data_IF_636953553836
#
_entry.id   IF_636953553836
#
_cell.length_a   1.000
_cell.length_b   1.000
_cell.length_c   1.000
_cell.angle_alpha   90.00
_cell.angle_beta   90.00
_cell.angle_gamma   90.00
#
_symmetry.space_group_name_H-M   'P 1'
#
loop_
_entity.id
_entity.type
_entity.pdbx_description
1 polymer ?
#
# COMPACT_ATOMS: atom_id res chain seq x y z
N UNK A 1 38.28 47.45 49.41
CA UNK A 1 38.70 45.80 49.50
C UNK A 1 38.38 45.69 48.23
N UNK A 2 39.23 44.86 47.59
CA UNK A 2 38.84 43.93 46.24
C UNK A 2 39.42 44.97 44.81
N UNK A 3 40.61 45.30 44.44
CA UNK A 3 41.20 44.89 43.28
C UNK A 3 40.66 43.66 42.48
N UNK A 4 40.30 43.70 41.20
CA UNK A 4 40.88 43.04 40.10
C UNK A 4 40.06 43.50 38.52
N UNK A 5 41.19 44.26 37.73
CA UNK A 5 42.41 43.63 36.84
C UNK A 5 41.80 42.96 35.49
N UNK A 6 41.35 43.89 34.63
CA UNK A 6 41.18 43.05 33.04
C UNK A 6 42.08 41.57 32.71
N UNK A 7 41.25 40.51 32.67
CA UNK A 7 42.34 39.63 31.58
C UNK A 7 42.16 39.10 30.83
N UNK A 8 42.21 39.36 29.49
CA UNK A 8 42.12 38.40 28.47
C UNK A 8 42.61 37.15 28.63
N UNK A 9 41.69 35.90 28.36
CA UNK A 9 41.73 34.59 28.14
C UNK A 9 40.86 34.58 27.12
N UNK A 10 41.35 34.60 25.95
CA UNK A 10 41.22 34.13 24.66
C UNK A 10 41.03 32.05 24.82
N UNK A 11 40.16 31.92 25.22
CA UNK A 11 40.10 30.32 25.23
C UNK A 11 39.72 29.54 24.26
N UNK A 12 39.68 29.18 22.51
CA UNK A 12 39.56 28.83 21.56
C UNK A 12 38.72 27.53 21.67
N UNK A 13 37.05 27.68 21.93
CA UNK A 13 36.46 26.58 21.12
C UNK A 13 36.00 26.65 19.49
N UNK A 14 37.00 26.69 18.63
CA UNK A 14 36.09 26.53 17.63
C UNK A 14 35.83 25.24 17.64
N UNK A 15 34.99 24.54 16.69
CA UNK A 15 34.01 23.36 15.76
C UNK A 15 33.69 22.69 16.79
N UNK A 16 32.47 22.64 17.46
CA UNK A 16 31.30 21.55 17.32
C UNK A 16 30.19 22.08 16.63
N UNK A 17 30.25 22.52 15.58
CA UNK A 17 28.80 22.53 14.70
C UNK A 17 29.02 21.24 14.06
N UNK A 18 28.50 20.37 15.28
CA UNK A 18 27.67 19.26 14.41
C UNK A 18 26.47 19.78 14.67
N UNK A 19 26.08 19.83 13.28
CA UNK A 19 24.45 19.74 13.52
C UNK A 19 24.47 17.94 14.10
N UNK A 20 22.84 18.79 15.48
CA UNK A 20 21.87 17.53 15.72
C UNK A 20 21.13 16.47 14.75
N UNK A 21 21.15 17.30 13.30
CA UNK A 21 21.03 16.35 12.11
C UNK A 21 21.89 15.10 11.65
N UNK A 22 23.01 14.73 12.39
CA UNK A 22 23.93 13.94 12.01
C UNK A 22 23.52 12.62 12.61
N UNK A 23 22.96 12.21 13.96
CA UNK A 23 21.99 11.72 14.63
C UNK A 23 20.84 11.26 14.59
N UNK A 24 20.26 12.09 13.17
CA UNK A 24 18.95 11.57 12.70
C UNK A 24 19.14 10.33 11.72
N UNK A 25 18.93 9.68 12.30
CA UNK A 25 18.19 8.24 11.95
C UNK A 25 18.70 7.45 10.83
N UNK A 26 19.80 6.64 10.43
CA UNK A 26 19.81 5.59 9.84
C UNK A 26 18.52 4.86 10.78
N UNK A 27 17.76 5.13 10.78
CA UNK A 27 16.29 4.22 10.34
C UNK A 27 16.40 3.48 8.86
N UNK A 28 17.22 2.66 9.06
CA UNK A 28 16.73 1.30 8.14
C UNK A 28 15.26 1.08 7.74
N UNK A 29 14.31 2.37 6.72
CA UNK A 29 13.28 2.26 6.58
C UNK A 29 13.22 1.00 5.72
N UNK A 30 12.95 -0.06 6.34
CA UNK A 30 12.75 -1.60 6.15
C UNK A 30 11.20 -0.93 5.90
N UNK A 31 11.37 -1.05 4.19
CA UNK A 31 9.75 -0.96 3.92
C UNK A 31 9.39 -2.03 3.57
N UNK A 32 8.70 -2.17 5.17
CA UNK A 32 8.01 -3.14 5.19
C UNK A 32 6.30 -2.53 4.48
N UNK A 33 6.50 -3.09 3.16
CA UNK A 33 5.32 -2.77 2.31
C UNK A 33 4.08 -3.10 2.55
N UNK A 34 3.15 -2.81 3.28
CA UNK A 34 2.11 -3.39 4.10
C UNK A 34 1.66 -4.15 2.79
N UNK A 35 0.89 -5.19 3.04
CA UNK A 35 0.67 -6.37 2.05
C UNK A 35 -1.04 -6.62 2.72
N UNK A 36 -2.04 -6.85 1.51
CA UNK A 36 -3.09 -7.50 1.92
C UNK A 36 -2.83 -8.81 1.60
N UNK A 37 -3.66 -9.29 2.85
CA UNK A 37 -3.39 -11.01 2.79
C UNK A 37 -4.78 -11.37 2.59
N UNK A 38 -4.57 -13.03 2.17
CA UNK A 38 -5.61 -13.82 1.75
C UNK A 38 -6.03 -13.99 3.52
N UNK A 39 -7.23 -13.41 3.39
CA UNK A 39 -8.35 -13.55 4.55
C UNK A 39 -8.84 -15.30 5.21
N UNK A 40 -8.29 -15.98 4.61
CA UNK A 40 -8.70 -17.60 5.07
C UNK A 40 -6.96 -18.06 5.57
N UNK A 41 -5.62 -17.68 5.08
CA UNK A 41 -4.59 -18.46 5.14
C UNK A 41 -3.27 -17.69 5.88
N UNK A 42 -3.95 -16.22 6.14
CA UNK A 42 -2.21 -14.83 5.85
C UNK A 42 -1.43 -14.86 4.71
N UNK A 43 -1.91 -16.08 3.62
CA UNK A 43 -0.91 -15.74 2.31
C UNK A 43 -0.78 -13.95 2.00
N UNK A 44 0.30 -13.79 1.56
CA UNK A 44 0.44 -12.30 0.76
C UNK A 44 -0.04 -12.41 -0.77
N UNK A 45 -1.10 -11.66 -0.69
CA UNK A 45 -1.94 -11.37 -2.25
C UNK A 45 -1.63 -10.33 -3.04
N UNK A 46 -1.54 -9.09 -2.32
CA UNK A 46 -0.60 -8.18 -3.08
C UNK A 46 0.02 -7.07 -2.05
N UNK A 47 0.50 -6.20 -2.60
CA UNK A 47 1.49 -4.60 -1.99
C UNK A 47 0.78 -3.54 -2.17
N UNK A 48 0.94 -2.83 -0.92
CA UNK A 48 0.12 -1.06 -1.34
C UNK A 48 0.59 -0.68 -2.40
N UNK A 49 2.12 -0.60 -2.47
CA UNK A 49 2.52 -0.08 -3.91
C UNK A 49 1.95 -0.58 -4.98
N UNK A 50 1.11 -1.39 -4.92
CA UNK A 50 0.57 -2.43 -6.37
C UNK A 50 -0.96 -1.78 -6.48
N UNK A 51 -1.53 -1.36 -5.59
CA UNK A 51 -3.06 -0.34 -5.40
C UNK A 51 -2.95 0.00 -6.61
N UNK A 52 -3.98 0.40 -7.23
CA UNK A 52 -4.43 0.61 -8.76
C UNK A 52 -6.08 1.44 -8.48
N UNK A 53 -6.26 2.68 -9.66
CA UNK A 53 -7.59 2.77 -9.44
C UNK A 53 -7.97 2.94 -11.09
N UNK A 54 -8.48 1.77 -11.10
CA UNK A 54 -8.88 1.67 -12.71
C UNK A 54 -10.77 1.36 -12.43
N UNK A 55 -10.54 2.54 -12.81
CA UNK A 55 -12.59 2.68 -13.00
C UNK A 55 -13.13 1.90 -13.81
N UNK A 56 -14.00 1.39 -13.47
CA UNK A 56 -14.80 0.61 -14.63
C UNK A 56 -16.30 1.39 -14.43
N UNK A 57 -16.74 1.76 -15.94
CA UNK A 57 -18.21 2.29 -16.14
C UNK A 57 -19.17 1.49 -15.45
N UNK A 58 -19.32 0.31 -15.62
CA UNK A 58 -20.05 -0.65 -15.03
C UNK A 58 -20.23 -1.24 -13.64
N UNK A 59 -19.66 0.04 -12.79
CA UNK A 59 -19.86 -0.26 -11.30
C UNK A 59 -21.16 0.35 -11.06
N UNK A 60 -21.47 -0.46 -9.87
CA UNK A 60 -23.21 0.24 -9.47
C UNK A 60 -23.03 1.40 -8.39
N UNK A 61 -21.58 1.52 -8.04
CA UNK A 61 -20.70 2.36 -6.92
C UNK A 61 -19.39 2.33 -6.98
N UNK A 62 -19.08 3.82 -6.73
CA UNK A 62 -17.85 3.90 -5.91
C UNK A 62 -17.82 4.95 -5.36
N UNK A 63 -16.92 4.74 -4.43
CA UNK A 63 -16.07 5.61 -3.23
C UNK A 63 -14.28 5.71 -3.18
N UNK A 64 -13.96 6.36 -2.92
CA UNK A 64 -12.47 6.37 -2.59
C UNK A 64 -12.72 6.40 -0.77
N UNK A 65 -11.50 5.22 -0.32
CA UNK A 65 -11.27 4.47 0.94
C UNK A 65 -9.59 4.80 1.45
N UNK A 66 -9.44 4.50 2.28
CA UNK A 66 -8.36 4.46 2.78
C UNK A 66 -7.73 3.07 3.27
N UNK A 67 -6.75 2.39 2.75
CA UNK A 67 -6.64 1.18 2.20
C UNK A 67 -5.03 1.25 2.92
N UNK A 68 -4.69 0.41 4.39
CA UNK A 68 -3.75 -0.05 4.50
C UNK A 68 -2.55 1.37 4.19
N UNK A 69 -2.98 2.67 5.03
CA UNK A 69 -2.59 3.90 4.92
C UNK A 69 -2.80 4.45 3.79
N UNK A 70 -2.73 3.77 2.14
CA UNK A 70 -2.61 4.30 1.08
C UNK A 70 -4.31 4.84 1.08
N UNK A 71 -4.49 6.19 0.80
CA UNK A 71 -5.64 7.43 0.98
C UNK A 71 -6.31 7.29 -0.61
N UNK A 72 -7.20 7.43 -0.97
CA UNK A 72 -8.34 7.70 -2.18
C UNK A 72 -7.99 6.33 -3.13
N UNK A 73 -7.92 5.20 -2.48
CA UNK A 73 -7.70 3.90 -2.92
C UNK A 73 -9.47 4.06 -3.75
N UNK A 74 -9.58 3.43 -4.75
CA UNK A 74 -11.06 3.43 -5.28
C UNK A 74 -11.50 1.57 -5.01
N UNK A 75 -12.74 2.08 -4.01
CA UNK A 75 -13.64 0.72 -4.12
C UNK A 75 -14.71 0.87 -4.82
N UNK A 76 -14.77 -0.19 -5.87
CA UNK A 76 -15.80 0.05 -6.63
C UNK A 76 -16.85 -1.72 -6.45
N UNK A 77 -18.29 -1.33 -6.50
CA UNK A 77 -19.38 -2.30 -5.85
C UNK A 77 -20.28 -2.73 -7.39
N UNK A 78 -20.01 -4.25 -7.54
CA UNK A 78 -20.42 -4.65 -8.74
C UNK A 78 -21.27 -5.90 -8.52
N UNK A 79 -22.09 -6.31 -9.41
CA UNK A 79 -23.15 -7.67 -9.04
C UNK A 79 -23.22 -8.31 -9.87
N UNK A 80 -22.84 -9.75 -10.13
CA UNK A 80 -22.70 -11.03 -10.46
C UNK A 80 -23.89 -11.35 -11.23
N UNK A 81 -24.01 -12.09 -12.26
CA UNK A 81 -25.53 -12.27 -12.78
C UNK A 81 -26.26 -13.54 -11.39
N UNK A 82 -25.81 -13.88 -10.50
CA UNK A 82 -26.13 -14.64 -9.41
C UNK A 82 -27.12 -13.35 -8.61
N UNK A 83 -26.95 -12.16 -8.89
CA UNK A 83 -27.19 -11.18 -7.79
C UNK A 83 -26.55 -11.16 -6.56
N UNK A 84 -25.47 -11.42 -6.52
CA UNK A 84 -24.15 -11.23 -5.48
C UNK A 84 -23.29 -9.75 -5.82
N UNK A 85 -23.67 -9.27 -4.26
CA UNK A 85 -22.49 -8.15 -4.35
C UNK A 85 -21.22 -8.13 -4.15
N UNK A 86 -20.01 -7.78 -4.79
CA UNK A 86 -18.52 -7.67 -4.60
C UNK A 86 -18.18 -6.22 -4.31
N UNK A 87 -17.14 -5.66 -3.30
CA UNK A 87 -16.66 -4.79 -3.73
C UNK A 87 -15.36 -4.90 -3.93
N UNK A 88 -14.88 -3.89 -5.21
CA UNK A 88 -13.68 -4.65 -5.61
C UNK A 88 -12.75 -3.17 -5.68
N UNK A 89 -10.96 -3.32 -5.25
CA UNK A 89 -9.90 -2.67 -5.53
C UNK A 89 -9.14 -3.21 -6.64
N UNK A 90 -8.50 -2.26 -7.54
CA UNK A 90 -8.15 -3.17 -9.00
C UNK A 90 -6.17 -2.93 -8.15
N UNK A 91 -5.55 -4.10 -8.40
CA UNK A 91 -3.77 -3.80 -8.60
C UNK A 91 -3.54 -4.10 -9.67
N UNK A 92 -2.15 -3.52 -9.92
CA UNK A 92 -1.23 -3.74 -10.92
C UNK A 92 -0.57 -5.52 -11.15
N UNK A 93 -0.40 -5.90 -9.76
CA UNK A 93 0.15 -7.21 -9.62
C UNK A 93 -0.48 -7.70 -8.32
N UNK A 94 -0.14 -9.24 -8.78
CA UNK A 94 -0.84 -9.89 -7.19
C UNK A 94 -0.18 -11.69 -7.84
N UNK A 95 -0.20 -12.00 -6.55
CA UNK A 95 0.46 -13.41 -5.54
C UNK A 95 -1.22 -14.34 -5.87
N UNK A 96 -1.31 -14.99 -6.59
CA UNK A 96 -2.26 -15.46 -6.71
C UNK A 96 -2.23 -16.43 -8.09
N UNK A 97 -2.85 -17.14 -7.79
CA UNK A 97 -2.85 -18.60 -8.74
C UNK A 97 -4.51 -18.96 -10.06
N UNK A 98 -4.25 -18.54 -11.26
CA UNK A 98 -5.58 -18.60 -12.10
C UNK A 98 -6.15 -19.58 -12.31
N UNK A 99 -7.42 -19.84 -11.98
CA UNK A 99 -8.59 -21.11 -11.66
C UNK A 99 -9.21 -20.54 -12.91
N UNK A 100 -9.53 -22.17 -14.20
CA UNK A 100 -10.32 -21.93 -14.75
C UNK A 100 -9.82 -21.63 -16.09
N UNK A 101 -10.98 -21.52 -17.47
CA UNK A 101 -10.31 -20.48 -18.40
C UNK A 101 -10.96 -19.53 -18.46
N UNK A 102 -10.60 -18.10 -18.98
CA UNK A 102 -11.00 -16.79 -19.41
C UNK A 102 -12.13 -16.69 -20.05
N UNK A 103 -13.07 -15.69 -19.65
CA UNK A 103 -14.37 -15.61 -19.57
C UNK A 103 -14.44 -13.86 -20.10
N UNK A 104 -15.40 -13.34 -21.10
CA UNK A 104 -15.38 -12.53 -21.55
C UNK A 104 -16.86 -11.65 -20.76
N UNK A 105 -17.55 -12.84 -21.58
CA UNK A 105 -18.90 -12.30 -20.94
C UNK A 105 -18.88 -12.39 -19.50
N UNK A 106 -20.46 -11.15 -19.02
CA UNK A 106 -20.20 -10.37 -17.86
C UNK A 106 -19.03 -9.75 -17.07
N UNK A 107 -17.70 -9.53 -17.97
CA UNK A 107 -16.85 -8.79 -17.94
C UNK A 107 -17.19 -7.48 -17.11
N UNK A 108 -16.69 -6.86 -15.88
CA UNK A 108 -16.83 -5.78 -14.92
C UNK A 108 -16.05 -4.85 -15.98
N UNK A 109 -14.69 -5.30 -16.79
CA UNK A 109 -14.44 -4.04 -16.97
C UNK A 109 -14.06 -4.06 -18.71
N UNK A 110 -15.02 -3.46 -19.13
CA UNK A 110 -15.65 -3.64 -20.98
C UNK A 110 -13.49 -3.26 -21.68
N UNK A 111 -13.34 -4.67 -22.14
CA UNK A 111 -12.11 -5.09 -23.23
C UNK A 111 -11.33 -5.56 -22.29
N UNK A 112 -11.76 -6.01 -21.28
CA UNK A 112 -11.02 -7.46 -20.76
C UNK A 112 -11.87 -8.25 -20.65
N UNK A 113 -11.13 -9.71 -20.52
CA UNK A 113 -11.63 -10.77 -20.02
C UNK A 113 -11.51 -11.56 -18.69
N UNK A 114 -11.81 -11.90 -17.59
CA UNK A 114 -11.72 -12.27 -16.37
C UNK A 114 -11.92 -13.58 -16.10
N UNK A 115 -10.75 -14.08 -15.12
CA UNK A 115 -10.73 -15.90 -14.37
C UNK A 115 -10.39 -15.31 -13.05
N UNK A 116 -11.39 -16.45 -12.50
CA UNK A 116 -10.89 -16.47 -11.02
C UNK A 116 -9.53 -16.88 -10.97
N UNK A 117 -9.42 -15.86 -9.48
CA UNK A 117 -8.29 -15.65 -9.21
C UNK A 117 -8.48 -16.32 -7.62
N UNK A 118 -7.25 -17.33 -7.05
CA UNK A 118 -7.42 -18.28 -5.78
C UNK A 118 -6.33 -18.02 -5.49
N UNK A 119 -6.39 -18.11 -4.12
CA UNK A 119 -4.84 -18.37 -2.99
C UNK A 119 -4.30 -19.45 -3.56
N UNK A 120 -2.96 -19.25 -3.99
CA UNK A 120 -1.93 -19.93 -4.37
C UNK A 120 -1.80 -20.96 -3.12
N UNK A 121 -1.88 -20.87 -1.67
CA UNK A 121 -1.38 -21.35 -0.46
C UNK A 121 -3.22 -21.93 -0.43
N UNK A 122 -4.01 -21.75 -0.36
CA UNK A 122 -5.22 -22.66 0.57
C UNK A 122 -6.25 -22.47 -0.87
N UNK A 123 -5.94 -22.31 -1.71
CA UNK A 123 -7.09 -22.31 -2.82
C UNK A 123 -8.60 -21.19 -2.61
N UNK A 124 -8.66 -20.85 -1.82
CA UNK A 124 -9.39 -19.51 -1.30
C UNK A 124 -9.77 -18.52 -2.73
N UNK A 125 -10.98 -18.57 -2.74
CA UNK A 125 -11.39 -17.43 -4.17
C UNK A 125 -11.23 -16.17 -3.65
N UNK A 126 -9.82 -15.11 -4.52
CA UNK A 126 -9.42 -13.77 -3.54
C UNK A 126 -9.86 -12.52 -4.83
N UNK A 127 -10.08 -13.32 -5.85
CA UNK A 127 -10.82 -12.38 -7.28
C UNK A 127 -11.26 -13.43 -8.14
#
# INVERSE_FOLDING_TARGET
>A
MRVMLFSSFIFIIWAIDTPLDAYAANADVQQNSDSLLCRRCGHDITYTAKLDNRASKLALRQRNDTILGVQQCLVQLFRNPQGQHFELITVTSANIKPHGEAFEEHSWFPGYAWRLAVCPQCGAHVG
#
